data_IF_840177899743
#
_entry.id   IF_840177899743
#
_cell.length_a   1.000
_cell.length_b   1.000
_cell.length_c   1.000
_cell.angle_alpha   90.00
_cell.angle_beta   90.00
_cell.angle_gamma   90.00
#
_symmetry.space_group_name_H-M   'P 1'
#
loop_
_entity.id
_entity.type
_entity.pdbx_description
1 polymer ?
#
# COMPACT_ATOMS: atom_id res chain seq x y z
N UNK A 1 3.99 -1.69 -59.55
CA UNK A 1 4.71 -1.98 -58.57
C UNK A 1 5.21 -1.52 -57.36
N UNK A 2 5.65 -0.03 -57.60
CA UNK A 2 5.92 0.53 -56.34
C UNK A 2 4.91 0.62 -55.42
N UNK A 3 3.75 1.21 -55.90
CA UNK A 3 2.47 1.39 -54.87
C UNK A 3 1.58 -0.22 -53.93
N UNK A 4 2.50 -1.28 -54.87
CA UNK A 4 2.54 -3.00 -53.78
C UNK A 4 3.27 -2.99 -52.82
N UNK A 5 4.30 -2.50 -53.00
CA UNK A 5 5.98 -2.56 -52.00
C UNK A 5 5.04 -1.22 -50.87
N UNK A 6 4.93 -0.03 -51.28
CA UNK A 6 3.88 0.80 -50.03
C UNK A 6 2.89 0.45 -49.27
N UNK A 7 2.35 -0.41 -50.13
CA UNK A 7 0.88 -1.18 -49.49
C UNK A 7 1.02 -2.17 -48.31
N UNK A 8 2.32 -2.75 -48.83
CA UNK A 8 2.95 -4.23 -48.10
C UNK A 8 3.62 -3.12 -46.99
N UNK A 9 4.90 -2.06 -46.56
CA UNK A 9 5.42 -1.75 -45.41
C UNK A 9 4.20 -1.30 -44.68
N UNK A 10 3.57 -0.10 -45.45
CA UNK A 10 2.47 0.10 -44.51
C UNK A 10 1.72 -1.04 -43.78
N UNK A 11 1.32 -2.24 -44.19
CA UNK A 11 0.37 -3.14 -43.64
C UNK A 11 1.49 -3.89 -42.66
N UNK A 12 2.82 -3.90 -42.98
CA UNK A 12 3.81 -4.33 -42.09
C UNK A 12 4.07 -4.16 -40.70
N UNK A 13 4.14 -2.38 -41.01
CA UNK A 13 4.25 -1.39 -39.93
C UNK A 13 2.55 -1.58 -38.77
N UNK A 14 1.38 -1.34 -39.17
CA UNK A 14 0.61 -2.00 -38.42
C UNK A 14 0.61 -3.01 -37.84
N UNK A 15 1.21 -4.30 -38.34
CA UNK A 15 1.06 -5.43 -37.99
C UNK A 15 2.19 -5.73 -36.77
N UNK A 16 3.18 -4.84 -36.98
CA UNK A 16 4.23 -4.74 -35.62
C UNK A 16 3.76 -3.62 -34.77
N UNK A 17 3.19 -2.76 -35.06
CA UNK A 17 2.48 -2.16 -34.08
C UNK A 17 1.19 -2.53 -33.41
N UNK A 18 0.87 -3.62 -33.29
CA UNK A 18 0.01 -5.12 -32.72
C UNK A 18 0.37 -4.97 -31.44
N UNK A 19 1.58 -5.46 -31.20
CA UNK A 19 3.10 -5.86 -30.33
C UNK A 19 2.57 -4.79 -28.70
N UNK A 20 1.44 -4.60 -28.45
CA UNK A 20 1.37 -3.68 -27.02
C UNK A 20 1.17 -4.54 -26.09
N UNK A 21 2.58 -4.18 -25.41
CA UNK A 21 2.80 -4.59 -23.78
C UNK A 21 1.89 -4.44 -22.77
N UNK A 22 1.19 -5.24 -22.16
CA UNK A 22 -0.43 -5.20 -21.58
C UNK A 22 0.87 -5.00 -19.64
N UNK A 23 0.14 -3.31 -20.26
CA UNK A 23 0.71 -3.07 -18.68
C UNK A 23 -0.05 -3.21 -17.70
N UNK A 24 0.25 -4.49 -16.91
CA UNK A 24 -0.07 -5.14 -15.38
C UNK A 24 -0.21 -3.88 -14.65
N UNK A 25 -1.16 -3.09 -14.53
CA UNK A 25 -1.54 -1.99 -13.05
C UNK A 25 -1.75 -2.85 -12.06
N UNK A 26 -0.90 -2.07 -10.82
CA UNK A 26 -1.07 -2.59 -9.49
C UNK A 26 -2.56 -2.56 -9.10
N UNK A 27 -2.43 -3.60 -8.36
CA UNK A 27 -3.75 -3.75 -7.91
C UNK A 27 -4.20 -2.54 -6.72
N UNK A 28 -5.44 -2.16 -6.74
CA UNK A 28 -6.31 -0.90 -5.88
C UNK A 28 -6.12 -1.39 -4.29
N UNK A 29 -5.46 -1.87 -3.91
CA UNK A 29 -5.49 -2.24 -2.43
C UNK A 29 -5.78 -1.20 -1.87
N UNK A 30 -6.04 -0.15 -1.44
CA UNK A 30 -7.08 0.78 -0.40
C UNK A 30 -8.16 0.69 -1.21
N UNK A 31 -8.89 0.31 -1.99
CA UNK A 31 -10.16 -0.28 -2.85
C UNK A 31 -10.60 -1.16 -1.75
N UNK A 32 -9.57 -2.23 -1.52
CA UNK A 32 -9.92 -3.76 -0.71
C UNK A 32 -9.77 -3.06 1.16
N UNK A 33 -8.87 -2.35 1.16
CA UNK A 33 -9.16 -2.20 2.81
C UNK A 33 -10.78 -1.49 2.90
N UNK A 34 -10.53 -0.65 1.94
CA UNK A 34 -12.23 0.34 1.75
C UNK A 34 -13.50 -0.65 1.64
N UNK A 35 -13.20 -1.77 1.97
CA UNK A 35 -14.42 -2.91 1.11
C UNK A 35 -14.22 -3.72 2.20
N UNK A 36 -12.87 -4.22 2.46
CA UNK A 36 -13.29 -5.43 4.03
C UNK A 36 -13.58 -4.44 5.62
N UNK A 37 -13.44 -3.01 5.79
CA UNK A 37 -13.49 -2.10 6.66
C UNK A 37 -14.94 -1.77 6.57
N UNK A 38 -15.34 -1.55 5.43
CA UNK A 38 -16.52 0.02 5.04
C UNK A 38 -16.27 1.23 5.22
N UNK A 39 -14.96 1.57 5.71
CA UNK A 39 -14.12 2.46 6.49
C UNK A 39 -14.20 4.05 5.52
N UNK A 40 -15.55 3.78 4.48
CA UNK A 40 -15.52 4.47 3.33
C UNK A 40 -15.22 6.08 3.25
N UNK A 41 -15.84 6.63 3.90
CA UNK A 41 -16.38 8.06 4.72
C UNK A 41 -15.72 8.62 5.91
N UNK A 42 -14.42 7.85 5.90
CA UNK A 42 -13.70 8.22 7.69
C UNK A 42 -12.15 8.50 7.23
N UNK A 43 -11.48 8.80 8.18
CA UNK A 43 -10.46 9.34 8.09
C UNK A 43 -9.24 8.24 7.34
N UNK A 44 -9.80 7.00 7.44
CA UNK A 44 -8.95 6.07 7.25
C UNK A 44 -8.97 5.70 5.74
N UNK A 45 -9.64 7.10 4.77
CA UNK A 45 -9.77 6.56 3.03
C UNK A 45 -8.71 7.56 2.54
N UNK A 46 -7.26 7.42 3.41
CA UNK A 46 -6.70 8.34 2.81
C UNK A 46 -5.28 7.41 2.45
N UNK A 47 -4.27 7.71 1.67
CA UNK A 47 -3.02 6.97 1.43
C UNK A 47 -2.24 6.94 2.64
N UNK A 48 -2.32 7.70 3.54
CA UNK A 48 -1.55 7.82 5.13
C UNK A 48 -2.09 6.42 5.94
N UNK A 49 -3.10 5.38 5.81
CA UNK A 49 -3.27 4.21 6.34
C UNK A 49 -2.10 3.04 5.37
N UNK A 50 -1.58 3.78 4.58
CA UNK A 50 -0.28 2.50 4.24
C UNK A 50 0.82 3.30 3.41
N UNK A 51 0.80 4.41 4.08
CA UNK A 51 2.36 5.57 3.17
C UNK A 51 2.43 6.60 4.10
N UNK A 52 3.90 6.68 4.83
CA UNK A 52 4.31 8.06 5.15
C UNK A 52 3.68 9.54 4.28
N UNK A 53 3.45 9.02 3.31
CA UNK A 53 3.69 10.30 2.64
C UNK A 53 1.81 9.75 2.50
N UNK A 54 0.91 11.16 2.62
CA UNK A 54 -0.43 11.31 2.64
C UNK A 54 -0.91 11.36 0.83
N UNK A 55 0.13 11.78 0.49
CA UNK A 55 -0.37 11.59 -1.26
C UNK A 55 -0.18 10.74 -1.75
N UNK A 56 0.04 9.28 -1.25
CA UNK A 56 0.35 8.01 -1.59
C UNK A 56 1.96 7.78 -2.13
N UNK A 57 2.11 6.44 -2.39
CA UNK A 57 4.09 6.35 -2.89
C UNK A 57 5.27 6.61 -1.44
N UNK A 58 6.01 6.35 -2.46
CA UNK A 58 7.59 6.31 -1.82
C UNK A 58 7.33 4.62 -0.74
N UNK A 59 8.15 5.29 0.59
CA UNK A 59 8.22 4.00 1.61
C UNK A 59 6.64 3.83 2.00
N UNK A 60 6.39 3.06 2.90
CA UNK A 60 5.54 2.31 3.31
C UNK A 60 5.51 2.37 5.14
N UNK A 61 4.44 3.19 5.62
CA UNK A 61 4.43 2.56 7.38
C UNK A 61 4.84 1.32 7.83
N UNK A 62 4.55 1.33 9.55
CA UNK A 62 4.82 -0.13 9.68
C UNK A 62 3.35 -1.20 9.04
N UNK A 63 1.99 -0.79 9.46
CA UNK A 63 1.09 -1.06 8.79
C UNK A 63 1.22 -1.69 7.64
N UNK A 64 1.58 -0.72 6.79
CA UNK A 64 1.73 -1.05 5.37
C UNK A 64 2.75 -2.16 4.71
N UNK A 65 4.00 -1.87 5.99
CA UNK A 65 5.20 -3.00 5.82
C UNK A 65 4.31 -4.57 6.59
N UNK A 66 3.65 -4.56 7.33
CA UNK A 66 3.03 -5.30 8.40
C UNK A 66 2.18 -6.14 6.88
N UNK A 67 1.42 -5.56 6.21
CA UNK A 67 0.42 -6.08 5.63
C UNK A 67 1.12 -6.48 4.12
N UNK A 68 2.60 -5.70 3.54
CA UNK A 68 3.03 -6.01 2.28
C UNK A 68 3.74 -7.84 2.74
N UNK A 69 4.46 -7.62 4.03
CA UNK A 69 5.15 -9.34 4.56
C UNK A 69 4.14 -10.19 4.52
N UNK A 70 3.02 -9.79 5.43
CA UNK A 70 1.82 -10.92 5.21
C UNK A 70 1.20 -11.41 4.47
N UNK A 71 1.27 -11.30 3.27
CA UNK A 71 0.95 -11.88 2.26
C UNK A 71 0.05 -11.26 1.21
N UNK A 72 -0.38 -9.81 2.15
CA UNK A 72 -1.13 -8.81 1.35
C UNK A 72 -2.65 -9.28 1.41
N UNK A 73 -2.57 -9.98 3.21
CA UNK A 73 -4.11 -10.21 3.71
C UNK A 73 -4.22 -9.61 4.74
N UNK A 74 -5.26 -8.45 4.84
CA UNK A 74 -6.08 -7.55 5.87
C UNK A 74 -6.20 -8.38 7.70
N UNK A 75 -6.73 -9.52 7.16
CA UNK A 75 -7.28 -10.56 8.51
C UNK A 75 -5.91 -11.15 9.40
N UNK A 76 -4.59 -11.05 8.21
CA UNK A 76 -3.76 -12.03 8.49
C UNK A 76 -2.84 -10.86 9.61
N UNK A 77 -3.36 -9.64 9.55
CA UNK A 77 -2.38 -8.43 10.56
C UNK A 77 -3.68 -8.05 11.56
N UNK A 78 -4.83 -8.40 11.17
CA UNK A 78 -5.56 -7.75 12.81
C UNK A 78 -5.23 -7.82 14.27
N UNK A 79 -4.45 -9.12 14.58
CA UNK A 79 -4.05 -9.11 15.77
C UNK A 79 -3.00 -8.69 16.16
N UNK A 80 -2.03 -8.11 15.12
CA UNK A 80 -1.11 -7.77 15.07
C UNK A 80 -1.21 -5.95 15.93
N UNK A 81 -0.20 -5.42 16.96
CA UNK A 81 -0.25 -3.99 16.79
C UNK A 81 1.61 -3.77 16.11
N UNK A 82 1.05 -2.87 15.84
CA UNK A 82 2.67 -2.76 14.34
C UNK A 82 3.40 -1.28 14.34
N UNK A 83 2.82 -0.43 15.41
CA UNK A 83 3.93 0.60 15.65
C UNK A 83 4.36 0.75 17.20
N UNK A 84 3.89 -0.58 17.33
CA UNK A 84 4.31 -0.30 19.14
C UNK A 84 3.86 0.48 20.27
N UNK A 85 2.48 0.43 19.96
CA UNK A 85 1.95 1.66 20.48
C UNK A 85 1.07 1.00 21.46
N UNK A 86 0.84 -0.28 21.80
CA UNK A 86 0.35 -1.28 22.78
C UNK A 86 -1.34 -1.49 22.36
N UNK A 87 -1.75 -1.39 21.25
CA UNK A 87 -3.45 -1.65 20.68
C UNK A 87 -3.27 -2.58 19.39
N UNK A 88 -3.87 -3.26 19.12
CA UNK A 88 -3.83 -4.09 18.02
C UNK A 88 -4.58 -3.57 16.54
N UNK A 89 -4.14 -4.01 15.15
CA UNK A 89 -4.66 -2.88 13.95
C UNK A 89 -5.70 -2.54 13.64
N UNK A 90 -6.90 -3.91 14.56
CA UNK A 90 -8.20 -3.73 14.39
C UNK A 90 -9.24 -3.19 15.74
N UNK A 91 -8.52 -3.13 16.80
CA UNK A 91 -9.20 -2.47 17.18
C UNK A 91 -9.00 -0.89 17.46
N UNK A 92 -7.89 -0.14 16.43
CA UNK A 92 -7.52 1.15 16.02
C UNK A 92 -8.40 1.13 15.01
N UNK A 93 -8.72 0.59 13.65
CA UNK A 93 -9.55 0.27 12.69
C UNK A 93 -10.57 0.56 13.24
N UNK A 94 -11.15 0.14 14.24
CA UNK A 94 -12.72 0.46 14.73
C UNK A 94 -12.63 1.72 15.55
N UNK A 95 -11.84 2.52 15.93
CA UNK A 95 -11.64 3.42 16.78
C UNK A 95 -11.56 4.80 15.62
N UNK A 96 -10.77 4.32 14.72
CA UNK A 96 -11.08 4.93 13.16
C UNK A 96 -9.24 6.20 13.83
N UNK A 97 -8.51 5.24 14.18
CA UNK A 97 -7.36 5.48 14.57
C UNK A 97 -6.36 4.95 13.12
N UNK A 98 -4.73 5.56 12.37
CA UNK A 98 -3.74 4.75 12.15
C UNK A 98 -2.88 3.88 12.59
N UNK A 99 -2.97 2.62 12.23
CA UNK A 99 -1.85 1.31 12.79
C UNK A 99 -0.49 1.54 12.59
N UNK A 100 -0.33 2.80 11.75
CA UNK A 100 1.24 3.12 11.20
C UNK A 100 1.62 4.50 11.68
N UNK A 101 1.58 5.13 12.75
CA UNK A 101 1.32 6.60 13.32
C UNK A 101 0.73 6.24 15.28
N UNK A 102 1.94 5.60 15.44
CA UNK A 102 1.54 5.35 17.07
C UNK A 102 2.01 6.90 18.38
N UNK A 103 1.46 7.89 17.11
CA UNK A 103 1.03 9.43 18.12
C UNK A 103 -0.53 9.68 18.07
N UNK A 104 -0.96 8.71 17.46
CA UNK A 104 -2.70 8.85 16.89
C UNK A 104 -3.36 7.31 16.89
N UNK A 105 -3.70 6.86 18.56
CA UNK A 105 -4.20 6.04 18.98
C UNK A 105 -5.56 6.19 19.78
N UNK A 106 -6.03 4.61 20.36
CA UNK A 106 -7.53 5.34 20.95
C UNK A 106 -7.48 5.67 22.13
N UNK A 107 -8.50 6.46 22.72
CA UNK A 107 -7.94 7.22 24.27
C UNK A 107 -8.96 6.04 25.35
N UNK A 108 -7.70 5.33 26.10
CA UNK A 108 -8.21 4.82 27.30
C UNK A 108 -8.63 5.44 28.55
N UNK A 109 -9.88 5.47 28.26
CA UNK A 109 -11.09 6.00 28.93
C UNK A 109 -10.87 4.45 30.33
N UNK A 110 -9.93 5.61 31.51
CA UNK A 110 -10.23 4.46 32.82
C UNK A 110 -11.27 4.66 33.49
N UNK A 111 -12.61 3.91 33.74
CA UNK A 111 -13.68 4.22 34.21
C UNK A 111 -13.51 3.91 35.43
N UNK A 112 -12.61 4.71 36.13
CA UNK A 112 -12.86 4.53 37.95
C UNK A 112 -14.13 4.56 38.50
N UNK A 113 -14.51 3.28 38.47
CA UNK A 113 -15.46 2.43 38.98
C UNK A 113 -15.85 3.34 40.74
N UNK A 114 -16.41 3.60 41.23
CA UNK A 114 -16.17 4.11 42.62
C UNK A 114 -17.25 3.15 43.21
N UNK A 115 -16.66 2.70 44.35
CA UNK A 115 -16.92 0.96 45.05
C UNK A 115 -18.13 1.63 45.49
N UNK A 116 -19.31 0.45 45.31
CA UNK A 116 -20.75 0.37 45.78
C UNK A 116 -21.42 -0.73 46.11
N UNK A 117 -20.59 -1.65 46.87
CA UNK A 117 -21.22 -3.07 46.49
C UNK A 117 -22.37 -3.36 47.51
N UNK A 118 -23.22 -4.91 47.12
CA UNK A 118 -23.37 -5.63 48.17
C UNK A 118 -23.54 -7.40 47.18
N UNK A 119 -23.33 -8.18 48.13
CA UNK A 119 -23.17 -9.13 47.03
C UNK A 119 -24.48 -10.58 47.31
N UNK A 120 -24.17 -11.33 46.70
CA UNK A 120 -23.10 -13.02 46.95
C UNK A 120 -23.58 -14.40 46.01
N UNK A 121 -22.67 -15.21 46.16
CA UNK A 121 -23.10 -16.57 46.42
C UNK A 121 -23.35 -17.01 44.72
N UNK A 122 -22.52 -18.09 43.99
CA UNK A 122 -21.35 -18.35 44.09
C UNK A 122 -20.86 -19.59 43.07
N UNK A 123 -20.30 -20.43 42.84
CA UNK A 123 -18.83 -21.27 43.66
C UNK A 123 -17.27 -21.05 42.93
N UNK A 124 -16.40 -21.94 43.28
CA UNK A 124 -15.81 -23.16 44.13
C UNK A 124 -15.71 -23.94 42.56
N UNK A 125 -14.76 -24.90 42.04
CA UNK A 125 -12.82 -25.09 42.25
C UNK A 125 -12.31 -24.85 40.91
N UNK A 126 -11.11 -24.50 40.99
CA UNK A 126 -9.86 -24.66 41.43
C UNK A 126 -8.88 -25.88 40.95
N UNK A 127 -7.60 -25.93 41.04
CA UNK A 127 -6.85 -26.38 40.10
C UNK A 127 -6.41 -26.27 38.98
N UNK A 128 -5.14 -25.56 38.36
CA UNK A 128 -3.71 -25.12 38.80
C UNK A 128 -3.08 -26.38 38.22
N UNK A 129 -2.49 -25.99 36.87
CA UNK A 129 -0.49 -26.39 36.92
C UNK A 129 0.31 -24.67 36.34
N UNK A 130 1.45 -24.91 36.59
CA UNK A 130 1.97 -24.00 36.19
C UNK A 130 3.26 -24.95 35.27
N UNK A 131 4.21 -24.21 34.29
CA UNK A 131 5.45 -24.39 34.05
C UNK A 131 6.15 -23.13 33.37
N UNK A 132 7.47 -22.94 33.19
CA UNK A 132 7.93 -21.82 32.93
C UNK A 132 9.67 -21.87 32.70
N UNK A 133 9.83 -21.38 31.73
CA UNK A 133 11.29 -21.17 31.35
C UNK A 133 11.60 -19.99 30.29
N UNK A 134 12.33 -19.39 30.27
CA UNK A 134 12.86 -18.06 29.31
C UNK A 134 14.32 -18.75 28.45
N UNK A 135 14.56 -17.77 27.56
CA UNK A 135 16.07 -17.56 27.28
C UNK A 135 15.68 -16.36 26.33
N UNK A 136 16.01 -14.89 26.15
CA UNK A 136 17.12 -14.25 26.73
C UNK A 136 18.65 -14.53 25.70
N UNK A 137 18.51 -13.04 25.17
CA UNK A 137 19.62 -12.73 24.80
C UNK A 137 20.85 -13.19 23.00
N UNK A 138 20.68 -12.62 22.29
CA UNK A 138 22.13 -12.12 21.66
C UNK A 138 21.83 -11.16 21.14
N UNK A 139 21.98 -9.40 21.30
CA UNK A 139 22.38 -8.21 20.89
C UNK A 139 23.82 -8.22 19.81
N UNK A 140 23.84 -7.83 18.31
CA UNK A 140 25.12 -7.56 17.61
C UNK A 140 24.60 -6.50 17.08
N UNK A 141 25.54 -5.45 16.88
CA UNK A 141 25.14 -4.13 16.33
C UNK A 141 26.29 -4.47 15.03
N UNK A 142 26.17 -3.46 13.87
CA UNK A 142 27.24 -3.56 13.00
C UNK A 142 26.51 -2.22 12.36
N UNK A 143 27.08 -0.89 12.29
CA UNK A 143 26.81 0.17 10.76
C UNK A 143 27.60 -0.13 9.93
N UNK A 144 27.23 0.41 9.00
CA UNK A 144 28.31 1.03 7.65
C UNK A 144 27.22 1.86 6.80
N UNK A 145 27.62 2.91 6.73
CA UNK A 145 26.83 4.15 5.68
C UNK A 145 26.91 3.36 3.81
N UNK A 146 25.90 3.88 3.44
CA UNK A 146 25.89 4.34 1.87
C UNK A 146 25.05 5.31 1.42
N UNK A 147 25.58 6.36 1.26
CA UNK A 147 25.15 7.51 0.36
C UNK A 147 25.12 7.03 -0.83
N UNK A 148 23.90 7.65 -2.11
CA UNK A 148 24.42 7.70 -3.18
C UNK A 148 22.56 8.60 -3.79
N UNK A 149 23.27 9.46 -4.30
CA UNK A 149 22.46 10.74 -4.88
C UNK A 149 21.23 10.49 -5.52
N UNK A 150 20.08 11.50 -5.64
CA UNK A 150 19.18 11.61 -5.77
C UNK A 150 19.40 11.70 -7.64
N UNK A 151 17.96 11.26 -8.17
CA UNK A 151 17.96 11.42 -9.32
C UNK A 151 16.51 11.20 -9.95
N UNK A 152 16.18 12.00 -9.70
CA UNK A 152 14.30 12.64 -10.11
C UNK A 152 14.81 12.66 -11.31
N UNK A 153 14.85 11.58 -12.09
CA UNK A 153 14.61 11.27 -13.82
C UNK A 153 13.01 11.65 -14.11
N UNK A 154 12.18 13.03 -14.56
CA UNK A 154 11.30 12.80 -15.36
C UNK A 154 11.01 11.94 -15.95
N UNK A 155 9.81 10.99 -16.15
CA UNK A 155 9.56 10.22 -17.27
C UNK A 155 8.24 10.74 -18.06
N UNK A 156 8.93 12.21 -18.87
CA UNK A 156 8.08 12.34 -20.07
C UNK A 156 7.87 11.75 -20.72
N UNK A 157 6.76 10.27 -20.42
CA UNK A 157 6.04 10.24 -21.76
C UNK A 157 5.90 10.06 -23.00
N UNK A 158 6.34 9.63 -23.97
CA UNK A 158 6.84 10.17 -25.78
C UNK A 158 5.19 9.93 -26.18
N UNK A 159 4.16 10.41 -25.84
CA UNK A 159 2.76 10.01 -26.38
C UNK A 159 2.48 10.05 -27.49
N UNK A 160 2.80 11.70 -27.39
CA UNK A 160 1.27 12.45 -28.58
C UNK A 160 2.71 13.28 -29.78
N UNK A 161 3.85 13.46 -29.59
CA UNK A 161 4.51 14.25 -30.46
C UNK A 161 4.90 13.88 -31.62
N UNK A 162 5.14 12.84 -32.12
CA UNK A 162 5.23 11.72 -33.00
C UNK A 162 4.50 12.09 -34.37
N UNK A 163 3.01 12.05 -33.92
CA UNK A 163 1.73 11.43 -34.73
C UNK A 163 2.01 12.91 -35.94
N UNK A 164 2.14 14.31 -35.42
CA UNK A 164 2.13 15.24 -35.70
C UNK A 164 2.80 15.54 -36.96
N UNK A 165 4.36 15.08 -36.61
CA UNK A 165 5.54 15.00 -37.71
C UNK A 165 5.31 14.48 -38.92
N UNK A 166 4.36 13.02 -38.72
CA UNK A 166 4.49 12.12 -39.85
C UNK A 166 3.15 12.54 -40.77
N UNK A 167 2.05 13.12 -40.25
CA UNK A 167 1.13 13.48 -41.19
C UNK A 167 1.72 15.30 -42.11
N UNK A 168 2.39 15.77 -41.54
CA UNK A 168 3.15 16.93 -42.17
C UNK A 168 3.83 16.84 -43.15
N UNK A 169 4.68 15.77 -42.76
CA UNK A 169 5.61 15.53 -43.83
C UNK A 169 4.85 14.61 -45.27
N UNK A 170 3.82 14.45 -45.31
CA UNK A 170 2.91 13.12 -46.00
C UNK A 170 2.15 14.23 -47.23
N UNK A 171 2.01 15.79 -46.57
CA UNK A 171 1.32 16.88 -46.81
C UNK A 171 2.08 18.08 -47.79
N UNK A 172 3.58 17.55 -47.33
CA UNK A 172 4.43 18.30 -47.90
C UNK A 172 4.68 17.56 -49.28
N UNK A 173 4.59 16.39 -49.08
CA UNK A 173 4.83 15.40 -50.32
C UNK A 173 3.71 15.03 -51.75
N UNK A 174 2.64 15.36 -51.05
CA UNK A 174 1.08 15.41 -51.67
C UNK A 174 1.33 16.47 -52.86
N UNK A 175 1.57 18.03 -52.32
CA UNK A 175 1.90 19.19 -52.71
C UNK A 175 2.67 19.36 -53.50
N UNK A 176 3.16 18.81 -53.61
CA UNK A 176 4.56 18.83 -55.26
C UNK A 176 4.45 17.93 -56.08
N UNK A 177 3.17 17.80 -56.27
CA UNK A 177 3.09 16.44 -57.79
C UNK A 177 2.05 17.01 -58.44
#
# INVERSE_FOLDING_TARGET
>A
MKYKLVLGLILLTILLGSFTTSSLARPNYMASFLEQYDVRDTRLATCDMCHINPNGGGARDSYGLAYAENGKDFLAIEELDSDDDGFTNIEEINALTFPGDSDDYPEIIEVTETEGAEAANSSADEESETDTTANTETATETSSESDVEDSATEVQSPGFGIILVVFGMMAAIYIKR
#
